data_IF_849153569187
#
_entry.id   IF_849153569187
#
_cell.length_a   1.000
_cell.length_b   1.000
_cell.length_c   1.000
_cell.angle_alpha   90.00
_cell.angle_beta   90.00
_cell.angle_gamma   90.00
#
_symmetry.space_group_name_H-M   'P 1'
#
loop_
_entity.id
_entity.type
_entity.pdbx_description
1 polymer ?
#
# COMPACT_ATOMS: atom_id res chain seq x y z
N UNK A 1 35.39 -44.70 -32.06
CA UNK A 1 36.18 -43.57 -33.20
C UNK A 1 34.96 -42.86 -34.01
N UNK A 2 34.02 -41.78 -34.08
CA UNK A 2 34.85 -40.40 -33.43
C UNK A 2 34.15 -39.49 -32.86
N UNK A 3 34.09 -38.75 -32.09
CA UNK A 3 33.31 -37.76 -31.78
C UNK A 3 33.37 -36.46 -32.75
N UNK A 4 32.49 -35.76 -32.40
CA UNK A 4 32.44 -34.13 -32.54
C UNK A 4 31.65 -33.26 -31.87
N UNK A 5 31.85 -32.33 -31.03
CA UNK A 5 31.16 -31.52 -30.44
C UNK A 5 30.94 -30.18 -31.53
N UNK A 6 29.95 -29.45 -30.80
CA UNK A 6 29.44 -28.10 -31.10
C UNK A 6 28.58 -27.94 -30.23
N UNK A 7 28.51 -27.40 -29.47
CA UNK A 7 29.06 -26.04 -28.50
C UNK A 7 28.61 -24.43 -29.54
N UNK A 8 27.87 -24.23 -29.20
CA UNK A 8 27.28 -22.81 -29.54
C UNK A 8 26.62 -22.75 -27.94
N UNK A 9 27.18 -21.75 -28.04
CA UNK A 9 27.03 -20.99 -26.82
C UNK A 9 26.41 -19.52 -27.07
N UNK A 10 25.34 -19.48 -26.47
CA UNK A 10 24.54 -18.74 -26.13
C UNK A 10 24.80 -17.77 -25.30
N UNK A 11 25.20 -16.37 -25.18
CA UNK A 11 25.18 -15.36 -24.35
C UNK A 11 23.71 -14.47 -23.62
N UNK A 12 23.26 -14.86 -22.70
CA UNK A 12 22.67 -13.57 -21.44
C UNK A 12 21.92 -12.71 -21.94
N UNK A 13 20.48 -12.73 -21.78
CA UNK A 13 20.09 -11.53 -21.64
C UNK A 13 18.69 -11.78 -20.37
N UNK A 14 18.34 -11.01 -19.75
CA UNK A 14 17.50 -11.58 -18.46
C UNK A 14 16.36 -11.77 -18.40
N UNK A 15 15.50 -12.76 -17.91
CA UNK A 15 13.95 -13.21 -17.65
C UNK A 15 13.93 -14.77 -18.37
N UNK A 16 14.77 -15.90 -18.35
CA UNK A 16 14.22 -16.89 -18.82
C UNK A 16 13.54 -17.82 -17.68
N UNK A 17 11.65 -17.38 -17.67
CA UNK A 17 11.04 -18.28 -17.60
C UNK A 17 10.99 -18.70 -15.76
N UNK A 18 11.00 -18.25 -14.56
CA UNK A 18 10.97 -18.55 -13.50
C UNK A 18 8.96 -19.18 -13.50
N UNK A 19 9.19 -19.91 -12.81
CA UNK A 19 7.80 -20.96 -12.11
C UNK A 19 6.54 -20.11 -12.03
N UNK A 20 5.25 -20.82 -13.28
CA UNK A 20 4.59 -19.93 -13.42
C UNK A 20 3.56 -20.08 -12.51
N UNK A 21 3.52 -20.98 -10.99
CA UNK A 21 3.02 -20.72 -10.02
C UNK A 21 3.93 -22.22 -9.18
N UNK A 22 3.28 -22.77 -8.11
CA UNK A 22 4.07 -23.33 -7.26
C UNK A 22 3.02 -25.11 -7.45
N UNK A 23 2.77 -25.36 -8.70
CA UNK A 23 1.90 -26.57 -8.65
C UNK A 23 2.79 -28.31 -8.73
N UNK A 24 3.91 -28.00 -9.32
CA UNK A 24 5.01 -28.47 -9.14
C UNK A 24 5.76 -29.59 -8.11
N UNK A 25 6.84 -30.30 -8.10
CA UNK A 25 7.05 -31.11 -6.92
C UNK A 25 7.65 -29.75 -5.71
N UNK A 26 7.47 -30.46 -4.49
CA UNK A 26 8.31 -29.44 -3.19
C UNK A 26 9.66 -29.47 -3.92
N UNK A 27 9.88 -28.34 -3.33
CA UNK A 27 11.17 -27.22 -3.64
C UNK A 27 11.91 -27.02 -2.10
N UNK A 28 12.26 -27.74 -1.38
CA UNK A 28 12.78 -27.59 0.05
C UNK A 28 13.79 -26.38 -0.03
N UNK A 29 14.08 -25.39 -1.09
CA UNK A 29 14.68 -24.60 -0.61
C UNK A 29 13.87 -23.44 -1.55
N UNK A 30 13.08 -23.67 -1.79
CA UNK A 30 12.00 -22.68 -2.39
C UNK A 30 11.82 -21.09 -2.57
N UNK A 31 12.19 -20.05 -3.10
CA UNK A 31 12.25 -18.81 -2.89
C UNK A 31 11.37 -18.01 -3.49
N UNK A 32 10.64 -17.03 -3.15
CA UNK A 32 9.93 -16.00 -4.08
C UNK A 32 11.07 -15.64 -5.55
N UNK A 33 12.34 -15.70 -5.50
CA UNK A 33 13.25 -15.51 -6.54
C UNK A 33 13.15 -16.51 -7.46
N UNK A 34 12.96 -17.96 -7.59
CA UNK A 34 12.17 -18.94 -8.25
C UNK A 34 10.77 -18.60 -9.30
N UNK A 35 10.08 -17.54 -8.77
CA UNK A 35 8.79 -17.57 -9.56
C UNK A 35 8.79 -16.57 -10.77
N UNK A 36 7.74 -16.71 -11.96
CA UNK A 36 8.13 -15.69 -12.57
C UNK A 36 7.31 -14.68 -12.60
N UNK A 37 7.66 -13.40 -12.86
CA UNK A 37 7.23 -11.99 -12.80
C UNK A 37 5.57 -12.71 -12.75
N UNK A 38 4.70 -12.80 -13.64
CA UNK A 38 3.64 -12.97 -13.80
C UNK A 38 3.02 -14.13 -12.11
N UNK A 39 3.72 -14.76 -11.47
CA UNK A 39 3.44 -15.90 -10.43
C UNK A 39 3.55 -14.51 -9.43
N UNK A 40 4.50 -13.80 -9.14
CA UNK A 40 5.02 -12.61 -8.40
C UNK A 40 3.89 -11.65 -8.65
N UNK A 41 3.75 -11.39 -9.44
CA UNK A 41 2.26 -9.98 -9.49
C UNK A 41 0.78 -10.23 -9.21
N UNK A 42 0.46 -11.43 -9.30
CA UNK A 42 -0.51 -12.35 -8.75
C UNK A 42 -0.08 -12.72 -7.10
N UNK A 43 0.37 -13.29 -7.00
CA UNK A 43 1.37 -13.34 -5.41
C UNK A 43 0.92 -11.54 -4.67
N UNK A 44 1.63 -10.67 -4.90
CA UNK A 44 1.68 -9.35 -4.63
C UNK A 44 0.33 -8.93 -4.40
N UNK A 45 -0.31 -9.31 -5.58
CA UNK A 45 -2.20 -8.59 -5.29
C UNK A 45 -2.94 -9.50 -4.15
N UNK A 46 -2.45 -10.69 -4.22
CA UNK A 46 -3.00 -10.95 -3.12
C UNK A 46 -2.65 -11.31 -1.92
N UNK A 47 -1.32 -10.42 -1.62
CA UNK A 47 -0.78 -10.26 -0.44
C UNK A 47 -1.13 -8.48 0.09
N UNK A 48 -1.48 -8.06 -0.49
CA UNK A 48 -1.97 -6.49 -0.40
C UNK A 48 -3.26 -6.77 -0.24
N UNK A 49 -4.35 -7.58 -0.68
CA UNK A 49 -5.31 -8.01 -0.65
C UNK A 49 -5.62 -8.69 1.10
N UNK A 50 -4.63 -9.36 1.58
CA UNK A 50 -4.85 -10.41 2.55
C UNK A 50 -4.50 -9.20 4.01
N UNK A 51 -3.97 -8.19 3.76
CA UNK A 51 -4.42 -6.91 4.49
C UNK A 51 -5.28 -6.53 5.03
N UNK A 52 -6.66 -6.21 3.61
CA UNK A 52 -7.55 -6.13 3.61
C UNK A 52 -8.48 -6.76 4.19
N UNK A 53 -8.27 -8.21 4.49
CA UNK A 53 -8.84 -9.26 4.96
C UNK A 53 -8.51 -9.29 6.60
N UNK A 54 -7.40 -9.19 6.66
CA UNK A 54 -6.93 -9.03 8.24
C UNK A 54 -7.66 -7.96 8.97
N UNK A 55 -7.51 -6.46 8.11
CA UNK A 55 -8.31 -5.29 8.59
C UNK A 55 -9.81 -5.89 9.00
N UNK A 56 -10.68 -5.79 7.85
CA UNK A 56 -11.90 -6.56 7.98
C UNK A 56 -12.52 -7.51 8.99
N UNK A 57 -11.60 -8.73 8.83
CA UNK A 57 -11.68 -9.84 10.69
C UNK A 57 -11.12 -9.11 11.68
N UNK A 58 -10.30 -8.63 11.83
CA UNK A 58 -9.93 -8.04 12.98
C UNK A 58 -11.01 -6.81 13.60
N UNK A 59 -11.68 -6.00 12.63
CA UNK A 59 -12.62 -5.07 12.62
C UNK A 59 -13.71 -5.41 13.21
N UNK A 60 -14.40 -6.65 12.63
CA UNK A 60 -15.58 -7.36 12.91
C UNK A 60 -15.54 -8.51 14.28
N UNK A 61 -14.55 -8.88 14.67
CA UNK A 61 -14.02 -9.14 15.49
C UNK A 61 -13.81 -8.47 17.09
N UNK A 62 -13.68 -6.90 16.88
CA UNK A 62 -13.81 -6.15 17.86
C UNK A 62 -15.06 -5.23 17.53
N UNK A 63 -15.88 -5.32 16.84
CA UNK A 63 -17.24 -4.72 16.73
C UNK A 63 -18.13 -5.92 17.54
N UNK A 64 -17.78 -7.10 17.57
CA UNK A 64 -18.67 -8.15 17.76
C UNK A 64 -18.63 -7.79 19.63
N UNK A 65 -17.31 -7.92 19.93
CA UNK A 65 -16.76 -7.67 21.45
C UNK A 65 -17.10 -6.64 22.49
N UNK A 66 -16.80 -5.36 21.38
CA UNK A 66 -16.68 -4.09 22.28
C UNK A 66 -17.50 -2.90 21.64
N UNK A 67 -18.14 -3.55 20.52
CA UNK A 67 -19.15 -2.79 19.94
C UNK A 67 -18.38 -1.69 18.60
N UNK A 68 -19.41 -1.19 17.42
CA UNK A 68 -18.70 -0.81 16.37
C UNK A 68 -17.81 0.69 16.78
N UNK A 69 -18.50 1.77 17.46
CA UNK A 69 -17.62 2.72 18.64
C UNK A 69 -16.04 2.65 18.62
N UNK A 70 -15.78 1.38 19.58
CA UNK A 70 -14.59 0.67 19.66
C UNK A 70 -13.68 0.40 18.54
N UNK A 71 -14.78 -0.12 17.55
CA UNK A 71 -13.84 -0.65 16.33
C UNK A 71 -13.13 0.42 15.69
N UNK A 72 -14.23 1.62 15.32
CA UNK A 72 -14.13 2.72 14.42
C UNK A 72 -12.97 3.46 14.80
N UNK A 73 -12.75 3.76 16.38
CA UNK A 73 -11.50 3.91 17.33
C UNK A 73 -9.88 3.55 17.01
N UNK A 74 -10.72 1.91 16.78
CA UNK A 74 -9.07 1.31 16.87
C UNK A 74 -9.03 1.12 15.56
N UNK A 75 -9.68 1.53 14.63
CA UNK A 75 -9.06 1.20 13.12
C UNK A 75 -8.55 2.50 12.83
N UNK A 76 -8.76 3.51 13.20
CA UNK A 76 -8.00 4.83 12.99
C UNK A 76 -6.76 4.82 13.81
N UNK A 77 -6.70 4.35 15.07
CA UNK A 77 -4.85 3.80 15.53
C UNK A 77 -4.51 3.26 15.00
N UNK A 78 -5.00 1.74 14.45
CA UNK A 78 -4.09 0.97 13.32
C UNK A 78 -3.67 2.11 12.30
N UNK A 79 -4.32 2.35 11.78
CA UNK A 79 -3.46 2.78 10.36
C UNK A 79 -2.93 4.00 10.61
N UNK A 80 -3.38 4.58 11.58
CA UNK A 80 -2.37 5.89 11.96
C UNK A 80 -1.22 5.51 12.63
N UNK A 81 -1.14 3.95 13.40
CA UNK A 81 0.01 3.33 13.88
C UNK A 81 0.70 2.73 12.80
N UNK A 82 0.22 2.44 11.42
CA UNK A 82 1.27 1.43 11.09
C UNK A 82 1.69 1.98 9.52
N UNK A 83 0.31 3.09 8.53
CA UNK A 83 0.79 3.97 7.43
C UNK A 83 1.95 4.81 7.38
N UNK A 84 2.53 5.12 8.56
CA UNK A 84 3.90 5.93 8.48
C UNK A 84 5.01 5.10 8.15
N UNK A 85 4.54 3.68 9.04
CA UNK A 85 5.85 2.83 8.91
C UNK A 85 6.05 2.14 7.49
N UNK A 86 5.35 1.74 7.49
CA UNK A 86 5.42 0.91 5.64
C UNK A 86 5.55 2.08 4.71
N UNK A 87 4.76 2.67 4.68
CA UNK A 87 5.00 4.11 3.88
C UNK A 87 6.55 4.74 3.67
N UNK A 88 7.33 4.65 4.95
CA UNK A 88 8.68 4.88 4.98
C UNK A 88 9.37 3.67 3.84
N UNK A 89 9.69 2.38 4.79
CA UNK A 89 9.86 0.79 3.71
C UNK A 89 9.52 1.03 2.39
N UNK A 90 8.35 1.47 2.29
CA UNK A 90 7.49 1.08 0.93
C UNK A 90 8.76 2.40 -0.18
N UNK A 91 8.95 3.83 0.23
CA UNK A 91 9.61 4.99 -0.26
C UNK A 91 11.11 4.38 -0.42
N UNK A 92 11.49 3.32 0.69
CA UNK A 92 12.79 2.92 0.66
C UNK A 92 13.20 1.96 -0.47
N UNK A 93 12.72 0.93 -0.58
CA UNK A 93 12.92 -0.08 -1.67
C UNK A 93 12.14 -0.31 -2.98
N UNK A 94 11.96 0.94 -2.93
CA UNK A 94 10.95 1.56 -4.30
C UNK A 94 11.94 2.84 -4.85
N UNK A 95 12.39 3.66 -4.05
CA UNK A 95 14.12 5.00 -4.18
C UNK A 95 12.86 5.85 -4.50
N UNK A 96 11.72 5.88 -4.02
CA UNK A 96 10.82 6.84 -4.23
C UNK A 96 11.85 8.16 -3.40
N UNK A 97 12.31 9.19 -4.00
CA UNK A 97 12.42 10.71 -3.62
C UNK A 97 11.70 11.65 -3.24
N UNK A 98 12.17 13.35 -3.03
CA UNK A 98 11.41 14.20 -3.26
C UNK A 98 10.20 14.05 -1.36
N UNK A 99 9.65 15.25 -1.93
CA UNK A 99 8.50 15.08 -0.59
C UNK A 99 7.19 15.94 -1.17
N UNK A 100 7.02 16.32 -2.57
CA UNK A 100 5.99 16.42 -3.37
C UNK A 100 4.82 15.99 -3.52
N UNK A 101 3.48 15.98 -3.96
CA UNK A 101 2.62 15.53 -4.48
C UNK A 101 2.89 14.03 -5.39
N UNK A 102 4.27 14.27 -6.04
CA UNK A 102 4.29 13.16 -6.82
C UNK A 102 5.17 11.87 -6.05
N UNK A 103 5.50 12.40 -5.01
CA UNK A 103 6.68 11.17 -4.20
C UNK A 103 5.32 11.25 -3.23
N UNK A 104 3.99 11.63 -2.62
CA UNK A 104 3.51 10.78 -1.57
C UNK A 104 2.38 10.02 -2.50
N UNK A 105 1.74 10.40 -4.22
CA UNK A 105 1.37 9.51 -4.96
C UNK A 105 1.95 8.30 -5.49
N UNK A 106 3.35 8.66 -5.89
CA UNK A 106 3.95 7.14 -5.79
C UNK A 106 4.40 6.08 -4.53
N UNK A 107 4.08 6.47 -3.57
CA UNK A 107 4.40 5.72 -2.02
C UNK A 107 2.13 5.34 -2.01
N UNK A 108 1.37 5.92 -2.38
CA UNK A 108 0.09 6.18 -2.29
C UNK A 108 -0.54 4.82 -2.80
N UNK A 109 0.78 4.69 -4.50
CA UNK A 109 0.26 3.52 -5.77
C UNK A 109 1.08 2.23 -4.87
N UNK A 110 2.01 2.13 -4.05
CA UNK A 110 2.05 0.80 -3.40
C UNK A 110 1.44 0.30 -2.07
N UNK A 111 1.22 1.30 -1.37
CA UNK A 111 0.43 1.28 -0.34
C UNK A 111 -0.88 0.34 0.29
N UNK A 112 -0.79 -0.79 0.74
CA UNK A 112 -1.48 -2.03 1.08
C UNK A 112 -2.84 -1.40 1.53
N UNK A 113 -3.29 -0.40 2.11
CA UNK A 113 -4.53 0.41 2.28
C UNK A 113 -5.32 0.59 0.13
N UNK A 114 -4.41 0.79 -0.21
CA UNK A 114 -4.75 0.90 -1.88
C UNK A 114 -4.57 0.03 -2.80
N UNK A 115 -4.77 -1.39 -1.95
CA UNK A 115 -4.20 -3.15 -3.02
C UNK A 115 -5.18 -2.90 -4.37
N UNK A 116 -4.41 -2.80 -5.59
CA UNK A 116 -4.94 -2.46 -6.87
C UNK A 116 -5.86 -3.66 -7.51
N UNK A 117 -7.15 -3.15 -7.96
CA UNK A 117 -8.03 -4.22 -8.42
C UNK A 117 -9.59 -3.89 -7.55
N UNK A 118 -9.07 -4.12 -6.19
CA UNK A 118 -9.86 -4.26 -4.78
C UNK A 118 -10.38 -2.32 -4.85
N UNK A 119 -9.39 -1.80 -4.94
CA UNK A 119 -9.68 -0.37 -5.03
C UNK A 119 -9.00 0.12 -6.53
N UNK A 120 -9.80 0.78 -7.34
CA UNK A 120 -9.61 1.34 -8.61
C UNK A 120 -9.26 2.74 -7.85
N UNK A 121 -8.10 3.65 -7.53
CA UNK A 121 -7.66 4.54 -7.23
C UNK A 121 -6.78 5.20 -8.41
N UNK A 122 -7.44 6.79 -9.05
CA UNK A 122 -6.86 7.46 -10.01
C UNK A 122 -6.31 8.75 -9.23
N UNK A 123 -5.40 8.46 -9.55
CA UNK A 123 -4.20 10.26 -9.51
C UNK A 123 -4.24 11.05 -10.62
N UNK A 124 -4.17 11.91 -10.17
CA UNK A 124 -3.66 13.26 -10.61
C UNK A 124 -2.69 14.58 -10.06
N UNK A 125 -2.21 14.60 -11.28
CA UNK A 125 -1.09 15.84 -10.55
C UNK A 125 -1.30 17.29 -11.07
N UNK A 126 -1.76 18.30 -10.23
CA UNK A 126 -1.83 19.28 -11.05
C UNK A 126 -0.41 20.49 -10.95
N UNK A 127 0.29 20.18 -9.75
CA UNK A 127 1.66 20.60 -9.56
C UNK A 127 2.27 20.30 -8.26
N UNK A 128 3.66 20.29 -7.81
CA UNK A 128 4.48 20.00 -7.36
C UNK A 128 3.61 20.00 -5.44
N UNK A 129 2.76 21.10 -5.37
CA UNK A 129 1.61 21.02 -3.59
C UNK A 129 0.35 20.80 -4.17
N UNK A 130 -0.07 20.57 -5.33
CA UNK A 130 -1.48 20.45 -5.23
C UNK A 130 -2.14 19.14 -6.56
N UNK A 131 -2.35 18.13 -6.23
CA UNK A 131 -2.95 17.34 -6.98
C UNK A 131 -4.40 16.33 -6.06
N UNK A 132 -5.04 15.90 -6.84
CA UNK A 132 -6.26 14.70 -6.75
C UNK A 132 -5.88 13.61 -6.97
N UNK A 133 -6.76 12.42 -5.89
CA UNK A 133 -6.65 11.15 -5.66
C UNK A 133 -8.38 10.68 -6.24
N UNK A 134 -8.57 9.87 -6.92
CA UNK A 134 -10.20 9.41 -6.69
C UNK A 134 -10.65 7.85 -6.71
N UNK A 135 -11.50 7.17 -6.51
CA UNK A 135 -11.98 6.13 -6.08
C UNK A 135 -13.25 5.57 -6.97
N UNK A 136 -12.46 5.34 -8.67
CA UNK A 136 -13.11 4.70 -9.00
C UNK A 136 -14.48 3.53 -9.04
N UNK A 137 -13.73 2.68 -8.10
CA UNK A 137 -14.59 1.96 -7.58
C UNK A 137 -13.20 1.83 -5.87
N UNK A 138 -14.29 1.02 -4.64
CA UNK A 138 -13.71 1.38 -3.92
C UNK A 138 -14.34 0.35 -3.08
N UNK A 139 -14.03 -1.32 -2.67
CA UNK A 139 -14.02 -2.41 -2.69
C UNK A 139 -14.64 -2.90 -1.01
N UNK A 140 -13.99 -1.32 -0.05
CA UNK A 140 -14.42 -1.16 0.88
C UNK A 140 -15.56 -0.82 1.20
N UNK A 141 -15.73 -0.17 0.14
CA UNK A 141 -17.35 0.62 0.30
C UNK A 141 -18.24 -0.48 0.18
N UNK A 142 -18.05 -1.11 -0.92
CA UNK A 142 -19.04 -2.01 -1.67
C UNK A 142 -19.20 -2.81 -0.39
N UNK A 143 -18.27 -3.13 0.41
CA UNK A 143 -18.46 -4.29 2.01
C UNK A 143 -19.57 -3.21 3.06
N UNK A 144 -19.46 -1.80 3.15
CA UNK A 144 -19.83 -0.99 4.18
C UNK A 144 -21.52 -0.65 3.38
N UNK A 145 -22.01 -0.55 2.46
CA UNK A 145 -22.82 -0.04 1.90
C UNK A 145 -24.63 -0.51 2.28
N UNK A 146 -24.09 -1.90 2.11
CA UNK A 146 -25.28 -2.79 2.97
C UNK A 146 -26.03 -2.76 3.89
N UNK A 147 -24.37 -2.36 4.83
CA UNK A 147 -24.75 -1.89 6.60
C UNK A 147 -25.01 -0.71 6.76
N UNK A 148 -25.58 0.05 5.49
CA UNK A 148 -26.36 1.74 5.85
C UNK A 148 -25.69 2.35 5.91
N UNK A 149 -25.77 3.88 6.32
CA UNK A 149 -24.75 5.10 5.73
C UNK A 149 -24.42 5.10 7.52
N UNK A 150 -24.64 4.70 8.22
CA UNK A 150 -24.12 4.67 10.05
C UNK A 150 -22.13 4.28 9.66
N UNK A 151 -22.84 2.94 8.82
CA UNK A 151 -21.31 1.98 8.47
C UNK A 151 -20.63 2.78 7.76
N UNK A 152 -21.20 3.24 6.30
CA UNK A 152 -20.39 4.12 5.78
C UNK A 152 -19.90 4.99 6.06
N UNK A 153 -20.50 5.89 6.82
CA UNK A 153 -19.95 7.17 7.39
C UNK A 153 -18.38 7.14 8.55
N UNK A 154 -19.00 6.06 9.51
CA UNK A 154 -17.72 5.22 10.03
C UNK A 154 -16.66 5.24 9.52
N UNK A 155 -16.52 4.51 8.25
CA UNK A 155 -15.24 4.16 7.09
C UNK A 155 -14.94 5.90 6.56
N UNK A 156 -16.15 6.00 5.53
CA UNK A 156 -15.79 7.12 4.88
C UNK A 156 -15.30 8.43 5.53
N UNK A 157 -15.74 8.90 6.58
CA UNK A 157 -15.35 9.90 7.35
C UNK A 157 -14.39 9.63 8.29
N UNK A 158 -14.90 9.27 9.44
CA UNK A 158 -13.55 9.23 10.21
C UNK A 158 -12.67 8.40 10.57
N UNK A 159 -12.93 7.10 9.46
CA UNK A 159 -11.19 6.80 9.49
C UNK A 159 -10.50 7.19 8.34
N UNK A 160 -11.04 7.00 7.49
CA UNK A 160 -10.39 8.35 6.41
C UNK A 160 -9.64 9.52 6.86
N UNK A 161 -10.67 10.34 7.52
CA UNK A 161 -10.48 11.89 8.15
C UNK A 161 -9.40 11.44 8.54
N UNK A 162 -9.54 10.32 9.84
CA UNK A 162 -9.16 10.28 10.68
C UNK A 162 -7.10 9.58 10.50
N UNK A 163 -7.18 9.50 9.27
CA UNK A 163 -5.55 8.48 8.41
C UNK A 163 -4.92 9.20 7.38
N UNK A 164 -5.92 9.44 6.34
CA UNK A 164 -5.31 10.47 5.02
C UNK A 164 -4.04 11.50 5.37
N UNK A 165 -3.88 12.44 6.65
CA UNK A 165 -2.86 13.29 6.70
C UNK A 165 -2.39 12.58 7.35
N UNK A 166 -2.25 11.85 8.33
CA UNK A 166 -0.91 11.04 9.29
C UNK A 166 -0.35 10.51 7.90
N UNK A 167 -0.76 9.38 7.08
CA UNK A 167 0.06 8.38 5.85
C UNK A 167 0.71 9.63 5.29
N UNK A 168 -0.11 11.00 4.87
CA UNK A 168 0.39 11.75 3.43
C UNK A 168 1.82 12.39 4.16
N UNK A 169 1.47 13.17 5.41
CA UNK A 169 2.91 13.77 6.32
C UNK A 169 4.00 13.17 6.85
N UNK A 170 3.54 11.45 6.85
CA UNK A 170 4.99 10.67 6.67
C UNK A 170 5.56 10.99 5.62
N UNK A 171 5.76 11.44 4.06
CA UNK A 171 6.09 11.89 3.21
C UNK A 171 6.62 13.51 3.08
N UNK A 172 5.79 14.91 3.47
CA UNK A 172 5.53 15.50 4.14
C UNK A 172 4.85 16.59 4.95
N UNK A 173 5.81 16.92 6.02
CA UNK A 173 4.51 17.72 7.12
C UNK A 173 3.53 18.14 6.82
N UNK A 174 3.83 18.76 5.46
CA UNK A 174 2.79 19.88 5.22
C UNK A 174 2.06 19.80 4.47
N UNK A 175 1.49 18.24 3.78
CA UNK A 175 0.89 17.34 3.15
C UNK A 175 -0.84 17.59 3.88
N UNK A 176 -2.04 18.04 3.52
CA UNK A 176 -3.57 17.91 4.20
C UNK A 176 -4.13 17.46 2.57
N UNK A 177 -5.26 16.69 3.21
CA UNK A 177 -5.94 15.80 2.46
C UNK A 177 -7.20 15.77 2.92
N UNK A 178 -8.20 16.48 1.80
CA UNK A 178 -9.54 16.83 1.95
C UNK A 178 -10.63 16.44 1.25
N UNK A 179 -11.39 15.80 1.44
CA UNK A 179 -12.80 15.13 0.32
C UNK A 179 -13.44 16.59 -0.15
N UNK A 180 -13.12 16.30 -1.78
CA UNK A 180 -14.10 16.96 -2.42
C UNK A 180 -15.44 16.35 -2.72
N UNK A 181 -15.60 15.31 -2.84
CA UNK A 181 -16.75 14.25 -1.92
C UNK A 181 -16.23 12.83 -1.96
N UNK A 182 -17.64 11.97 -0.89
CA UNK A 182 -17.56 11.29 -0.48
C UNK A 182 -18.70 10.36 -0.38
N UNK A 183 -18.90 8.96 0.03
CA UNK A 183 -20.31 8.19 0.83
C UNK A 183 -20.73 8.80 1.98
N UNK A 184 -22.21 8.51 2.02
CA UNK A 184 -23.11 7.59 1.47
C UNK A 184 -23.55 8.29 0.13
N UNK A 185 -22.98 7.57 -1.10
CA UNK A 185 -23.34 7.99 -2.89
C UNK A 185 -24.57 8.22 -2.57
N UNK A 186 -25.17 9.50 -3.17
CA UNK A 186 -26.36 10.14 -3.56
C UNK A 186 -25.97 10.72 -5.21
N UNK A 187 -26.69 10.21 -6.55
CA UNK A 187 -27.09 9.15 -6.26
C UNK A 187 -26.42 7.68 -6.26
N UNK A 188 -27.12 6.08 -5.62
CA UNK A 188 -26.46 5.29 -5.69
C UNK A 188 -25.39 4.51 -6.48
N UNK A 189 -25.89 5.21 -7.78
CA UNK A 189 -24.71 4.95 -9.00
C UNK A 189 -23.54 6.04 -9.37
N UNK A 190 -23.49 7.06 -7.95
CA UNK A 190 -22.44 8.39 -8.19
C UNK A 190 -21.41 7.37 -8.31
N UNK A 191 -20.05 7.95 -9.44
CA UNK A 191 -19.00 7.75 -9.55
C UNK A 191 -18.23 8.80 -9.91
N UNK A 192 -16.86 8.91 -9.62
CA UNK A 192 -16.12 8.29 -8.80
C UNK A 192 -16.63 8.12 -7.74
N UNK A 193 -16.80 6.84 -6.73
CA UNK A 193 -17.28 7.03 -5.44
C UNK A 193 -16.66 7.78 -4.47
N UNK A 194 -15.48 8.28 -4.49
CA UNK A 194 -14.97 9.54 -3.58
C UNK A 194 -13.82 10.04 -4.23
N UNK A 195 -13.31 11.13 -3.86
CA UNK A 195 -12.74 11.88 -4.83
C UNK A 195 -11.78 12.82 -3.77
N UNK A 196 -11.02 13.43 -3.30
CA UNK A 196 -9.97 13.68 -2.75
C UNK A 196 -9.02 14.66 -3.06
N UNK A 197 -8.42 15.83 -2.40
CA UNK A 197 -7.71 17.13 -3.33
C UNK A 197 -6.54 16.60 -1.79
N UNK A 198 -5.04 17.14 -2.45
CA UNK A 198 -4.24 16.56 -1.59
C UNK A 198 -3.27 18.10 -2.08
N UNK A 199 -3.24 18.84 -0.98
CA UNK A 199 -2.15 20.55 -0.76
C UNK A 199 -1.30 20.42 0.32
N UNK A 200 -0.31 20.54 -0.37
CA UNK A 200 1.46 21.17 0.67
C UNK A 200 1.34 22.42 0.79
N UNK A 201 0.95 22.94 1.65
CA UNK A 201 0.90 24.42 2.26
C UNK A 201 1.89 24.67 3.44
N UNK A 202 2.65 25.78 3.69
CA UNK A 202 3.36 25.70 4.80
C UNK A 202 2.42 26.19 6.12
N UNK A 203 1.40 26.69 5.27
CA UNK A 203 0.12 27.24 6.66
C UNK A 203 0.00 25.97 7.39
N UNK A 204 -0.19 24.73 6.27
CA UNK A 204 -0.70 23.51 6.97
C UNK A 204 -0.43 22.87 8.66
N UNK A 205 -1.40 22.46 9.61
CA UNK A 205 -1.09 22.46 10.66
C UNK A 205 -0.33 20.85 10.47
N UNK A 206 1.27 20.77 10.95
CA UNK A 206 1.93 19.34 11.01
C UNK A 206 1.28 18.60 12.41
N UNK A 207 0.81 17.31 12.05
CA UNK A 207 0.11 16.72 13.02
C UNK A 207 1.84 15.66 14.13
N UNK A 208 1.45 15.99 15.71
CA UNK A 208 2.41 15.29 16.02
C UNK A 208 2.27 13.94 15.74
N UNK A 209 3.43 13.11 15.84
CA UNK A 209 3.39 11.58 15.71
C UNK A 209 2.62 11.29 17.11
N UNK A 210 1.72 9.85 16.01
CA UNK A 210 1.06 9.62 17.04
C UNK A 210 1.86 8.29 18.02
N UNK A 211 1.10 8.16 19.65
CA UNK A 211 2.29 7.18 20.15
C UNK A 211 1.80 5.72 19.94
N UNK A 212 0.53 5.41 18.95
CA UNK A 212 0.64 3.95 18.65
C UNK A 212 2.01 4.01 17.30
N UNK A 213 2.09 5.24 16.76
CA UNK A 213 2.96 4.98 15.53
C UNK A 213 4.69 4.85 15.98
N UNK A 214 4.47 5.60 17.57
CA UNK A 214 6.03 5.70 18.00
C UNK A 214 6.11 4.03 18.59
N UNK A 215 5.22 3.51 19.35
CA UNK A 215 4.74 2.18 19.59
C UNK A 215 5.58 0.91 18.36
N UNK A 216 4.43 1.43 17.22
CA UNK A 216 5.12 0.55 15.93
C UNK A 216 6.44 0.36 15.24
N UNK A 217 6.94 1.30 15.69
CA UNK A 217 8.45 1.39 14.83
C UNK A 217 9.27 0.91 15.85
N UNK A 218 8.90 1.21 17.08
CA UNK A 218 9.71 0.24 18.07
C UNK A 218 9.99 -1.78 18.14
N UNK A 219 9.02 -2.64 17.23
CA UNK A 219 8.66 -3.51 16.83
C UNK A 219 9.70 -4.38 15.99
N UNK A 220 10.19 -5.12 16.22
CA UNK A 220 10.80 -6.16 15.25
C UNK A 220 10.78 -6.20 13.42
N UNK A 221 9.16 -6.34 13.48
CA UNK A 221 8.62 -6.17 12.46
C UNK A 221 8.88 -5.00 11.33
N UNK A 222 8.71 -3.61 12.52
CA UNK A 222 9.19 -2.45 11.66
C UNK A 222 10.49 -2.00 11.11
N UNK A 223 11.14 -2.49 12.10
CA UNK A 223 12.96 -2.69 11.34
C UNK A 223 13.57 -3.85 11.27
N UNK A 224 13.19 -4.69 10.58
CA UNK A 224 13.12 -5.94 10.12
C UNK A 224 13.68 -5.77 8.55
N UNK A 225 15.17 -5.48 8.28
CA UNK A 225 15.76 -5.72 6.98
C UNK A 225 15.47 -7.44 6.54
N UNK A 226 15.18 -7.36 5.19
CA UNK A 226 15.46 -8.73 4.40
C UNK A 226 16.49 -8.63 3.91
N UNK A 227 17.33 -9.95 4.05
CA UNK A 227 18.48 -9.84 2.93
C UNK A 227 18.49 -9.94 1.81
N UNK A 228 19.84 -9.82 0.91
CA UNK A 228 19.87 -9.91 -0.39
C UNK A 228 19.45 -11.51 -0.99
N UNK A 229 18.61 -10.67 -2.37
CA UNK A 229 18.18 -11.98 -2.94
C UNK A 229 18.93 -12.57 -3.45
N UNK A 230 19.04 -14.12 -3.99
CA UNK A 230 19.70 -15.36 -4.23
C UNK A 230 21.06 -14.82 -5.05
N UNK A 231 20.87 -13.71 -5.51
CA UNK A 231 21.82 -13.72 -6.81
C UNK A 231 22.85 -12.12 -6.43
N UNK A 232 22.57 -12.07 -4.89
CA UNK A 232 23.64 -10.88 -3.81
C UNK A 232 22.78 -9.37 -4.03
N UNK A 233 21.50 -9.53 -5.31
CA UNK A 233 21.08 -7.89 -5.22
C UNK A 233 20.50 -7.33 -3.80
N UNK A 234 20.66 -6.26 -3.47
CA UNK A 234 20.43 -6.31 -1.84
C UNK A 234 18.87 -5.68 -2.03
N UNK A 235 17.91 -5.95 -0.80
CA UNK A 235 16.42 -5.42 -0.58
C UNK A 235 16.32 -4.17 -0.67
N UNK A 236 17.51 -3.22 0.38
CA UNK A 236 17.02 -1.62 -0.08
C UNK A 236 17.94 -1.72 -1.40
N UNK A 237 17.68 -0.94 -2.14
CA UNK A 237 18.71 -0.39 -3.63
C UNK A 237 19.35 0.52 -2.72
N UNK A 238 20.67 0.23 -3.24
CA UNK A 238 21.90 1.56 -3.19
C UNK A 238 21.66 3.02 -3.71
N UNK A 239 21.64 3.71 -3.10
CA UNK A 239 21.82 5.04 -3.69
C UNK A 239 22.80 5.04 -5.01
N UNK A 240 21.79 6.03 -6.12
CA UNK A 240 22.43 6.20 -7.40
C UNK A 240 23.65 6.72 -7.41
N UNK A 241 23.95 7.58 -6.49
CA UNK A 241 25.78 7.83 -6.42
C UNK A 241 26.72 7.02 -5.39
N UNK A 242 26.43 6.37 -5.18
CA UNK A 242 27.49 4.73 -4.54
C UNK A 242 28.56 4.34 -5.19
N UNK A 243 28.74 4.81 -6.48
CA UNK A 243 30.29 4.70 -7.34
C UNK A 243 31.32 5.69 -7.32
#
# INVERSE_FOLDING_TARGET
MSQSKADETGEQGGDEGGLPDYAGAFKADFRYEDLSREALVRLVREYAQAVHILDRSMCAAIGMSHGMEEMERLAIEEWRGASPVYGRRLRQIMGVEGNDVEAIFKVLQLDPGFPHHYLDVRYEVVDERHGFFELAYCGALMDAEPWGDKMVTGMCHHIEDGTFDVTAQAINPKAHIRHVHRPPRVPSDRSPHCRWELIIDDDNETLPEAEITTITKMTTAATFEFPPMRDGTPHIPLPADAD
#
